data_IF_053066016751
#
_entry.id   IF_053066016751
#
_cell.length_a   1.000
_cell.length_b   1.000
_cell.length_c   1.000
_cell.angle_alpha   90.00
_cell.angle_beta   90.00
_cell.angle_gamma   90.00
#
_symmetry.space_group_name_H-M   'P 1'
#
loop_
_entity.id
_entity.type
_entity.pdbx_description
1 polymer ?
#
# COMPACT_ATOMS: atom_id res chain seq x y z
N UNK A 1 9.26 -4.19 -4.90
CA UNK A 1 10.20 -3.33 -4.23
C UNK A 1 11.25 -2.87 -5.18
N UNK A 2 11.54 -3.92 -7.00
CA UNK A 2 11.76 -3.54 -7.23
C UNK A 2 11.42 -2.55 -8.85
N UNK A 3 10.17 -2.57 -8.77
CA UNK A 3 9.17 -1.47 -9.29
C UNK A 3 8.88 0.11 -8.84
N UNK A 4 9.75 0.91 -7.82
CA UNK A 4 9.79 1.66 -6.99
C UNK A 4 10.84 2.25 -6.97
N UNK A 5 10.89 3.50 -8.17
CA UNK A 5 12.41 4.24 -8.45
C UNK A 5 12.21 5.23 -7.25
N UNK A 6 13.01 5.40 -6.34
CA UNK A 6 13.41 6.10 -5.24
C UNK A 6 13.86 7.76 -5.96
N UNK A 7 14.67 7.42 -7.26
CA UNK A 7 15.15 8.62 -7.85
C UNK A 7 14.50 9.48 -8.68
N UNK A 8 12.96 8.45 -8.89
CA UNK A 8 11.75 9.84 -9.65
C UNK A 8 10.41 9.25 -8.72
N UNK A 9 10.50 9.65 -7.48
CA UNK A 9 8.85 9.61 -6.92
C UNK A 9 7.96 10.07 -7.18
N UNK A 10 6.75 8.93 -7.38
CA UNK A 10 5.70 9.31 -7.81
C UNK A 10 4.93 8.10 -7.87
N UNK A 11 3.58 7.84 -7.64
CA UNK A 11 2.33 6.60 -8.08
C UNK A 11 2.95 6.31 -9.37
N UNK A 12 3.01 4.73 -9.24
CA UNK A 12 3.09 3.86 -10.00
C UNK A 12 1.90 2.95 -9.72
N UNK A 13 1.40 2.29 -10.53
CA UNK A 13 0.13 0.65 -10.55
C UNK A 13 0.53 -0.46 -9.71
N UNK A 14 2.16 -0.04 -10.14
CA UNK A 14 2.77 -1.78 -10.03
C UNK A 14 3.58 -1.55 -8.15
N UNK A 15 3.58 -0.25 -8.12
CA UNK A 15 4.04 -0.19 -6.47
C UNK A 15 2.90 1.28 -5.51
N UNK A 16 1.89 0.82 -6.13
CA UNK A 16 0.76 1.78 -5.14
C UNK A 16 0.27 1.06 -3.76
N UNK A 17 0.57 -0.12 -3.50
CA UNK A 17 0.17 -1.12 -2.56
C UNK A 17 1.64 -0.98 -1.31
N UNK A 18 2.82 -1.37 -1.79
CA UNK A 18 4.28 -1.06 -1.67
C UNK A 18 4.55 0.45 -0.53
N UNK A 19 4.17 1.62 -1.73
CA UNK A 19 4.08 2.94 -1.16
C UNK A 19 2.99 3.24 0.06
N UNK A 20 1.96 2.58 -0.10
CA UNK A 20 0.90 2.88 0.87
C UNK A 20 1.80 2.46 2.18
N UNK A 21 1.78 1.06 1.92
CA UNK A 21 2.51 0.25 3.25
C UNK A 21 3.47 0.62 4.25
N UNK A 22 4.44 1.28 3.38
CA UNK A 22 5.83 2.32 3.78
C UNK A 22 5.56 3.70 4.09
N UNK A 23 4.32 4.14 3.99
CA UNK A 23 4.33 5.48 4.09
C UNK A 23 4.51 6.45 5.48
N UNK A 24 5.13 7.17 5.60
CA UNK A 24 5.74 7.41 6.74
C UNK A 24 5.19 8.21 7.87
N UNK A 25 4.03 9.43 7.14
CA UNK A 25 2.68 9.74 7.81
C UNK A 25 1.63 8.64 7.87
N UNK A 26 1.70 7.70 7.44
CA UNK A 26 0.58 7.00 8.15
C UNK A 26 0.84 6.36 9.42
N UNK A 27 -0.25 6.23 10.57
CA UNK A 27 0.09 6.22 11.59
C UNK A 27 -0.98 5.03 12.25
N UNK A 28 -2.42 4.84 11.25
CA UNK A 28 -3.15 3.58 11.90
C UNK A 28 -3.66 2.74 10.61
N UNK A 29 -3.61 1.50 10.63
CA UNK A 29 -4.02 0.70 10.02
C UNK A 29 -5.40 -0.28 9.80
N UNK A 30 -6.56 -0.71 9.83
CA UNK A 30 -7.36 -1.15 9.72
C UNK A 30 -7.48 -2.38 8.67
N UNK A 31 -7.36 -3.47 9.33
CA UNK A 31 -6.92 -5.21 8.31
C UNK A 31 -8.11 -5.69 8.58
N UNK A 32 -9.42 -5.85 7.27
CA UNK A 32 -10.34 -6.71 7.49
C UNK A 32 -9.85 -7.95 6.49
N UNK A 33 -10.26 -9.19 6.71
CA UNK A 33 -10.66 -10.42 5.90
C UNK A 33 -11.77 -11.11 6.12
N UNK A 34 -11.96 -11.43 4.99
CA UNK A 34 -12.90 -12.03 4.78
C UNK A 34 -12.55 -13.74 4.28
N UNK A 35 -12.92 -15.03 4.35
CA UNK A 35 -12.65 -16.31 3.94
C UNK A 35 -13.99 -17.08 3.80
N UNK A 36 -13.96 -17.44 1.85
CA UNK A 36 -15.13 -18.29 1.99
C UNK A 36 -14.85 -19.46 2.38
N UNK A 37 -15.97 -20.91 2.05
CA UNK A 37 -15.83 -22.26 2.33
C UNK A 37 -15.45 -23.01 1.38
N UNK A 38 -15.69 -22.95 -0.03
CA UNK A 38 -15.67 -23.61 -1.28
C UNK A 38 -14.00 -23.89 -1.80
N UNK A 39 -13.87 -24.86 -2.68
CA UNK A 39 -12.65 -24.91 -3.31
C UNK A 39 -11.84 -24.09 -4.23
N UNK A 40 -12.69 -23.15 -4.86
CA UNK A 40 -12.55 -21.98 -6.29
C UNK A 40 -11.03 -20.86 -5.52
N UNK A 41 -10.56 -20.50 -6.16
CA UNK A 41 -9.70 -19.67 -6.24
C UNK A 41 -10.61 -18.00 -6.22
N UNK A 42 -10.70 -17.88 -4.68
CA UNK A 42 -11.28 -16.14 -4.56
C UNK A 42 -11.55 -15.71 -3.71
N UNK A 43 -11.59 -17.26 -2.87
CA UNK A 43 -12.36 -17.47 -1.42
C UNK A 43 -11.75 -16.52 -0.24
N UNK A 44 -10.94 -15.79 -0.07
CA UNK A 44 -9.86 -14.63 0.73
C UNK A 44 -9.53 -13.52 0.33
N UNK A 45 -10.46 -12.10 1.06
CA UNK A 45 -10.60 -10.96 0.66
C UNK A 45 -10.11 -10.46 1.47
N UNK A 46 -8.46 -9.66 1.84
CA UNK A 46 -8.32 -8.72 2.74
C UNK A 46 -8.20 -7.26 2.04
N UNK A 47 -8.95 -6.71 2.66
CA UNK A 47 -8.90 -5.02 2.87
C UNK A 47 -7.67 -4.65 3.82
N UNK A 48 -7.44 -3.49 2.91
CA UNK A 48 -6.47 -2.80 4.20
C UNK A 48 -6.98 -1.03 4.18
N UNK A 49 -7.46 -0.34 4.98
CA UNK A 49 -7.72 0.87 5.48
C UNK A 49 -6.60 1.75 5.84
N UNK A 50 -6.34 2.68 5.48
CA UNK A 50 -4.77 3.25 6.14
C UNK A 50 -5.43 4.91 6.61
N UNK A 51 -5.18 5.25 7.69
CA UNK A 51 -5.35 6.52 8.29
C UNK A 51 -4.52 7.73 8.97
N UNK A 52 -3.57 8.55 8.78
CA UNK A 52 -4.10 9.66 7.63
C UNK A 52 -3.72 7.79 5.70
N UNK A 53 -4.29 8.67 4.40
CA UNK A 53 -3.89 7.97 3.51
C UNK A 53 -2.80 8.19 3.18
N UNK A 54 -2.26 7.43 2.46
CA UNK A 54 -0.85 7.47 1.91
C UNK A 54 -0.89 7.81 0.14
N UNK A 55 -0.39 7.72 -0.95
CA UNK A 55 0.22 8.01 -1.74
C UNK A 55 -0.36 9.24 -2.37
N UNK A 56 -0.52 10.28 -1.61
CA UNK A 56 -0.91 11.39 -1.99
C UNK A 56 0.17 12.33 -3.02
N UNK A 57 -0.18 12.41 -4.31
CA UNK A 57 0.60 12.83 -5.23
C UNK A 57 1.53 14.23 -5.00
N UNK A 58 2.68 14.44 -4.86
CA UNK A 58 3.57 15.30 -4.61
C UNK A 58 4.05 15.18 -2.95
N UNK A 59 3.51 13.81 -2.30
CA UNK A 59 3.82 13.89 -1.23
C UNK A 59 5.14 12.54 -0.92
N UNK A 60 5.35 11.71 -2.25
CA UNK A 60 5.69 10.42 -2.19
C UNK A 60 7.31 10.62 -1.73
N UNK A 61 8.14 11.41 -1.75
CA UNK A 61 9.62 11.24 -1.65
C UNK A 61 9.81 11.94 -0.29
N UNK A 62 8.95 12.70 0.88
CA UNK A 62 8.85 12.41 2.45
C UNK A 62 8.28 11.58 2.93
N UNK A 63 7.28 10.33 2.25
CA UNK A 63 6.64 9.22 2.81
C UNK A 63 7.47 7.84 3.01
N UNK A 64 8.03 7.92 1.52
CA UNK A 64 8.74 6.49 0.71
C UNK A 64 10.22 6.45 0.55
N UNK A 65 10.76 6.39 2.22
CA UNK A 65 12.73 6.46 2.32
C UNK A 65 12.88 4.82 1.64
N UNK A 66 14.22 5.72 1.64
CA UNK A 66 15.40 4.11 1.51
C UNK A 66 15.43 3.81 3.08
N UNK A 67 15.55 2.56 2.97
CA UNK A 67 16.26 2.10 4.43
C UNK A 67 18.37 2.15 4.42
#
# INVERSE_FOLDING_TARGET
>A
MADYDFGSPGFSAKAGHFTQLVWKGGTKVGIGRVSGQGADFYETYIVFVFEPPGNMEGEFADNVLRA
#
